data_IF_876833627945
#
_entry.id   IF_876833627945
#
_cell.length_a   1.000
_cell.length_b   1.000
_cell.length_c   1.000
_cell.angle_alpha   90.00
_cell.angle_beta   90.00
_cell.angle_gamma   90.00
#
_symmetry.space_group_name_H-M   'P 1'
#
loop_
_entity.id
_entity.type
_entity.pdbx_description
1 polymer ?
#
# COMPACT_ATOMS: atom_id res chain seq x y z
N UNK A 1 -1.21 36.07 7.60
CA UNK A 1 -2.96 36.04 7.76
C UNK A 1 -3.98 36.63 6.69
N UNK A 2 -5.45 36.04 6.54
CA UNK A 2 -5.91 36.77 5.75
C UNK A 2 -7.01 37.63 6.95
N UNK A 3 -7.50 39.31 6.37
CA UNK A 3 -7.88 39.76 7.54
C UNK A 3 -9.53 39.17 7.46
N UNK A 4 -9.72 38.83 8.81
CA UNK A 4 -11.22 37.99 9.46
C UNK A 4 -11.25 36.50 9.11
N UNK A 5 -10.21 35.68 9.00
CA UNK A 5 -10.33 34.42 9.76
C UNK A 5 -10.74 33.92 10.98
N UNK A 6 -11.59 33.13 11.15
CA UNK A 6 -11.96 32.75 12.49
C UNK A 6 -11.26 31.43 13.39
N UNK A 7 -10.42 30.49 12.33
CA UNK A 7 -9.52 29.74 12.58
C UNK A 7 -8.24 29.42 11.17
N UNK A 8 -7.07 29.31 11.58
CA UNK A 8 -6.34 28.98 10.62
C UNK A 8 -6.81 27.49 9.91
N UNK A 9 -7.03 27.52 8.58
CA UNK A 9 -7.60 26.20 7.86
C UNK A 9 -6.60 25.40 7.72
N UNK A 10 -5.04 25.55 8.38
CA UNK A 10 -3.89 24.61 7.96
C UNK A 10 -4.10 23.96 9.22
N UNK A 11 -3.45 24.22 10.86
CA UNK A 11 -3.55 23.87 11.63
C UNK A 11 -4.34 24.40 12.34
N UNK A 12 -5.70 24.33 12.49
CA UNK A 12 -6.73 24.72 13.64
C UNK A 12 -6.55 25.31 14.38
N UNK A 13 -5.03 26.66 14.27
CA UNK A 13 -5.06 27.74 15.35
C UNK A 13 -5.99 29.12 14.94
N UNK A 14 -6.86 29.40 16.25
CA UNK A 14 -7.55 30.43 16.38
C UNK A 14 -7.56 31.75 17.42
N UNK A 15 -8.03 32.46 17.21
CA UNK A 15 -7.57 33.43 18.20
C UNK A 15 -7.21 33.12 19.69
N UNK A 16 -7.77 31.92 20.41
CA UNK A 16 -7.49 31.32 21.89
C UNK A 16 -6.12 31.00 21.51
N UNK A 17 -5.99 29.91 20.48
CA UNK A 17 -4.69 29.09 20.87
C UNK A 17 -3.57 29.69 20.04
N UNK A 18 -3.79 30.83 19.54
CA UNK A 18 -2.27 31.73 19.30
C UNK A 18 -2.08 31.82 17.56
N UNK A 19 -2.39 32.75 16.79
CA UNK A 19 -2.31 32.65 15.65
C UNK A 19 -0.31 32.76 15.27
N UNK A 20 0.08 31.87 15.09
CA UNK A 20 1.68 31.54 14.38
C UNK A 20 2.07 31.29 12.97
N UNK A 21 2.58 32.31 12.62
CA UNK A 21 3.23 32.46 11.66
C UNK A 21 4.10 31.19 10.94
N UNK A 22 4.44 30.45 12.27
CA UNK A 22 5.63 29.90 11.93
C UNK A 22 5.32 28.30 12.34
N UNK A 23 3.82 28.06 12.33
CA UNK A 23 3.58 26.65 12.11
C UNK A 23 4.14 26.06 10.49
N UNK A 24 5.33 25.90 10.30
CA UNK A 24 5.78 25.09 9.00
C UNK A 24 6.27 23.97 9.38
N UNK A 25 6.84 23.89 10.36
CA UNK A 25 7.38 21.85 10.42
C UNK A 25 7.92 21.30 12.08
N UNK A 26 6.89 21.91 13.13
CA UNK A 26 7.65 21.74 14.59
C UNK A 26 6.61 20.80 15.07
N UNK A 27 5.27 20.64 14.46
CA UNK A 27 3.97 19.46 15.21
C UNK A 27 3.90 18.38 14.45
N UNK A 28 4.33 18.11 13.40
CA UNK A 28 4.70 16.70 13.00
C UNK A 28 4.61 15.65 13.37
N UNK A 29 5.61 15.90 14.76
CA UNK A 29 6.29 14.78 15.74
C UNK A 29 7.55 13.69 15.19
N UNK A 30 7.33 14.44 13.82
CA UNK A 30 8.26 13.43 13.06
C UNK A 30 9.71 14.01 13.30
N UNK A 31 10.41 12.77 13.26
CA UNK A 31 11.90 13.09 14.05
C UNK A 31 12.72 13.96 12.77
N UNK A 32 13.51 14.69 13.17
CA UNK A 32 14.38 15.56 12.44
C UNK A 32 15.35 14.86 11.74
N UNK A 33 15.42 13.59 11.88
CA UNK A 33 16.07 12.25 11.11
C UNK A 33 15.57 12.20 9.62
N UNK A 34 16.59 12.42 9.25
CA UNK A 34 15.96 11.59 7.32
C UNK A 34 15.03 10.13 8.02
N UNK A 35 13.94 10.04 7.38
CA UNK A 35 13.14 8.90 7.24
C UNK A 35 13.90 7.64 6.45
N UNK A 36 14.02 6.61 7.42
CA UNK A 36 15.16 5.55 6.83
C UNK A 36 13.85 4.40 6.44
N UNK A 37 13.07 4.61 5.35
CA UNK A 37 12.40 3.88 4.48
C UNK A 37 12.75 2.18 4.29
N UNK A 38 13.96 1.71 4.77
CA UNK A 38 14.14 0.47 4.72
C UNK A 38 14.09 0.09 6.08
N UNK A 39 14.26 0.74 7.17
CA UNK A 39 13.66 0.58 8.74
C UNK A 39 12.84 0.24 8.59
N UNK A 40 11.56 1.52 8.99
CA UNK A 40 10.41 1.06 8.61
C UNK A 40 10.11 -0.07 8.15
N UNK A 41 10.34 -0.12 6.60
CA UNK A 41 9.88 -1.50 6.17
C UNK A 41 10.02 -2.51 7.29
N UNK A 42 11.50 -2.99 7.71
CA UNK A 42 11.91 -3.83 8.23
C UNK A 42 11.10 -4.04 9.40
N UNK A 43 11.12 -3.17 9.69
CA UNK A 43 10.14 -3.05 11.29
C UNK A 43 8.43 -3.46 11.26
N UNK A 44 7.71 -2.73 10.32
CA UNK A 44 6.25 -2.84 10.12
C UNK A 44 5.97 -4.74 9.44
N UNK A 45 6.67 -4.73 8.48
CA UNK A 45 6.52 -5.76 7.75
C UNK A 45 7.42 -6.89 7.84
N UNK A 46 8.34 -6.75 8.15
CA UNK A 46 8.97 -7.94 8.60
C UNK A 46 10.40 -7.90 7.76
N UNK A 47 11.73 -8.53 7.48
CA UNK A 47 12.39 -8.79 6.66
C UNK A 47 12.58 -10.39 5.36
N UNK A 48 10.82 -10.17 5.44
CA UNK A 48 10.50 -11.64 4.30
C UNK A 48 10.33 -10.80 2.94
N UNK A 49 11.15 -10.72 2.28
CA UNK A 49 11.15 -11.06 1.70
C UNK A 49 10.88 -12.04 1.11
N UNK A 50 9.74 -12.46 1.24
CA UNK A 50 8.54 -13.57 1.02
C UNK A 50 8.79 -13.36 -0.55
N UNK A 51 9.49 -14.41 -1.21
CA UNK A 51 9.63 -14.94 -2.39
C UNK A 51 8.35 -15.75 -2.36
N UNK A 52 7.34 -14.72 -2.97
CA UNK A 52 6.06 -14.82 -3.64
C UNK A 52 6.41 -15.76 -4.96
N UNK A 53 7.00 -17.12 -4.49
CA UNK A 53 7.32 -18.35 -5.33
C UNK A 53 5.64 -18.04 -6.06
N UNK A 54 5.99 -18.33 -7.29
CA UNK A 54 4.27 -18.55 -7.60
C UNK A 54 3.99 -19.42 -7.74
N UNK A 55 2.83 -20.21 -6.88
CA UNK A 55 2.70 -21.51 -6.30
C UNK A 55 2.22 -21.90 -8.20
N UNK A 56 2.72 -22.87 -8.39
CA UNK A 56 3.66 -23.30 -9.59
C UNK A 56 2.12 -24.18 -9.67
N UNK A 57 1.39 -24.28 -10.52
CA UNK A 57 0.18 -25.05 -10.99
C UNK A 57 0.36 -26.78 -10.28
N UNK A 58 -0.33 -26.60 -9.28
CA UNK A 58 -0.08 -27.96 -8.77
C UNK A 58 -0.66 -29.72 -9.73
N UNK A 59 0.06 -30.60 -9.31
CA UNK A 59 -0.06 -31.42 -10.29
C UNK A 59 -1.58 -32.08 -10.79
N UNK A 60 -2.67 -31.88 -10.02
CA UNK A 60 -4.11 -32.00 -9.91
C UNK A 60 -4.50 -30.98 -11.08
N UNK A 61 -3.86 -29.92 -11.69
CA UNK A 61 -4.42 -29.29 -12.75
C UNK A 61 -4.07 -29.45 -13.86
N UNK A 62 -2.42 -30.28 -13.85
CA UNK A 62 -2.44 -30.81 -15.39
C UNK A 62 -3.55 -32.01 -15.64
N UNK A 63 -3.95 -33.01 -14.86
CA UNK A 63 -4.71 -33.65 -14.90
C UNK A 63 -6.12 -32.78 -15.26
N UNK A 64 -6.86 -32.51 -14.70
CA UNK A 64 -7.48 -31.51 -15.34
C UNK A 64 -7.24 -31.08 -16.63
N UNK A 65 -6.12 -30.39 -17.54
CA UNK A 65 -6.30 -29.89 -18.39
C UNK A 65 -6.41 -30.80 -19.82
N UNK A 66 -5.36 -31.40 -19.29
CA UNK A 66 -5.29 -32.97 -20.00
C UNK A 66 -7.20 -33.46 -20.47
N UNK A 67 -7.12 -34.02 -19.31
CA UNK A 67 -9.00 -34.27 -19.59
C UNK A 67 -9.72 -33.36 -20.19
N UNK A 68 -9.68 -31.84 -19.99
CA UNK A 68 -10.44 -30.86 -20.93
C UNK A 68 -9.79 -30.55 -22.20
N UNK A 69 -8.57 -31.05 -22.70
CA UNK A 69 -7.84 -31.39 -24.08
C UNK A 69 -8.69 -32.47 -24.48
N UNK A 70 -8.44 -33.49 -24.45
CA UNK A 70 -9.18 -34.92 -24.88
C UNK A 70 -10.58 -34.63 -25.14
N UNK A 71 -11.45 -33.99 -23.85
CA UNK A 71 -12.85 -34.24 -24.21
C UNK A 71 -13.28 -33.05 -25.41
N UNK A 72 -12.26 -31.84 -25.67
CA UNK A 72 -12.44 -30.90 -26.27
C UNK A 72 -12.21 -31.45 -28.04
N UNK A 73 -10.94 -32.12 -28.03
CA UNK A 73 -10.08 -33.14 -29.48
C UNK A 73 -11.40 -34.10 -29.24
N UNK A 74 -12.67 -35.02 -28.40
CA UNK A 74 -13.15 -35.53 -28.78
C UNK A 74 -14.48 -35.08 -29.32
N UNK A 75 -14.74 -34.06 -29.08
CA UNK A 75 -16.14 -33.09 -29.34
C UNK A 75 -15.53 -32.68 -30.92
N UNK A 76 -14.45 -32.06 -31.27
CA UNK A 76 -13.96 -31.78 -32.38
C UNK A 76 -14.45 -32.97 -33.58
N UNK A 77 -13.82 -34.19 -33.21
CA UNK A 77 -13.75 -35.17 -33.87
C UNK A 77 -15.52 -36.00 -34.23
N UNK A 78 -16.20 -35.55 -33.60
CA UNK A 78 -17.26 -35.60 -33.81
C UNK A 78 -18.68 -34.81 -34.36
N UNK A 79 -17.91 -33.63 -34.59
CA UNK A 79 -18.24 -32.74 -35.06
C UNK A 79 -18.01 -32.70 -36.69
#
# INVERSE_FOLDING_TARGET
>A
MPRRAKACPECGADEETGWKDEAVVQRLGLPDDSFDYDEFVREEFGEKKASVKPRGIGWLWWIVGVLVLVAFALLLLRL
#
